data_IF_297677033839
#
_entry.id   IF_297677033839
#
_cell.length_a   1.000
_cell.length_b   1.000
_cell.length_c   1.000
_cell.angle_alpha   90.00
_cell.angle_beta   90.00
_cell.angle_gamma   90.00
#
_symmetry.space_group_name_H-M   'P 1'
#
loop_
_entity.id
_entity.type
_entity.pdbx_description
1 polymer ?
#
# COMPACT_ATOMS: atom_id res chain seq x y z
N UNK A 1 -11.16 16.27 14.63
CA UNK A 1 -10.68 15.09 15.17
C UNK A 1 -9.32 15.29 15.05
N UNK A 2 -8.73 14.91 16.44
CA UNK A 2 -7.13 14.97 16.50
C UNK A 2 -6.54 13.50 16.04
N UNK A 3 -5.31 13.92 15.50
CA UNK A 3 -4.69 13.09 14.62
C UNK A 3 -4.26 11.83 15.52
N UNK A 4 -3.84 10.60 14.92
CA UNK A 4 -3.49 9.06 16.64
C UNK A 4 -2.11 9.82 16.62
N UNK A 5 -1.72 10.06 17.64
CA UNK A 5 -0.37 10.18 18.09
C UNK A 5 0.13 8.70 17.88
N UNK A 6 1.58 9.31 16.44
CA UNK A 6 2.11 8.34 16.52
C UNK A 6 3.25 8.05 17.29
N UNK A 7 3.46 6.78 17.81
CA UNK A 7 4.30 6.67 19.03
C UNK A 7 5.55 6.28 18.73
N UNK A 8 6.38 6.99 17.44
CA UNK A 8 7.51 7.37 16.91
C UNK A 8 8.65 7.81 17.99
N UNK A 9 8.01 8.96 18.64
CA UNK A 9 8.89 9.50 19.73
C UNK A 9 8.72 8.90 21.34
N UNK A 10 10.00 9.20 21.98
CA UNK A 10 10.13 8.73 23.40
C UNK A 10 9.67 9.91 24.00
N UNK A 11 8.37 10.13 24.80
CA UNK A 11 8.06 11.61 25.19
C UNK A 11 8.92 11.49 26.36
N UNK A 12 9.63 12.66 27.05
CA UNK A 12 10.49 13.01 28.43
C UNK A 12 10.43 12.99 29.19
N UNK A 13 9.70 11.38 29.59
CA UNK A 13 8.96 11.48 31.05
C UNK A 13 9.17 10.19 31.92
N UNK A 14 10.45 9.09 31.17
CA UNK A 14 10.44 8.03 31.66
C UNK A 14 11.57 7.95 33.10
N UNK A 15 11.38 8.29 34.32
CA UNK A 15 12.75 7.89 35.05
C UNK A 15 13.30 6.80 35.02
N UNK A 16 14.66 6.41 35.09
CA UNK A 16 15.93 5.53 34.56
C UNK A 16 15.13 4.55 35.67
N UNK A 17 14.66 3.22 35.52
CA UNK A 17 14.14 2.34 35.98
C UNK A 17 14.34 0.96 34.94
N UNK A 18 15.63 0.55 35.68
CA UNK A 18 15.80 -1.29 34.86
C UNK A 18 16.16 -1.26 32.89
N UNK A 19 17.09 -1.68 32.35
CA UNK A 19 17.62 -1.88 31.76
C UNK A 19 16.65 -3.01 30.46
N UNK A 20 15.72 -3.39 31.22
CA UNK A 20 14.59 -4.25 29.98
C UNK A 20 14.24 -3.30 29.06
N UNK A 21 14.86 -4.29 28.21
CA UNK A 21 14.39 -3.31 26.70
C UNK A 21 12.93 -3.29 26.47
N UNK A 22 12.39 -2.21 26.61
CA UNK A 22 11.17 -1.30 26.80
C UNK A 22 10.53 -1.86 25.18
N UNK A 23 9.48 -2.75 25.06
CA UNK A 23 8.55 -3.23 24.15
C UNK A 23 9.18 -2.59 22.56
N UNK A 24 10.15 -2.88 22.06
CA UNK A 24 9.98 -2.33 20.41
C UNK A 24 8.63 -1.87 20.15
N UNK A 25 8.78 -0.65 19.12
CA UNK A 25 7.89 0.11 18.38
C UNK A 25 7.18 -1.63 17.10
N UNK A 26 5.90 -1.81 17.11
CA UNK A 26 5.93 -2.99 16.34
C UNK A 26 5.89 -2.95 14.99
N UNK A 27 6.79 -3.33 13.94
CA UNK A 27 6.75 -3.70 12.70
C UNK A 27 5.74 -3.58 12.16
N UNK A 28 5.26 -2.55 10.90
CA UNK A 28 4.31 -2.70 10.12
C UNK A 28 4.45 -2.85 8.49
N UNK A 29 3.31 -3.46 7.71
CA UNK A 29 3.69 -3.41 6.74
C UNK A 29 3.13 -2.03 6.25
N UNK A 30 3.32 -1.21 5.02
CA UNK A 30 2.98 -0.25 4.29
C UNK A 30 3.06 -0.69 2.76
N UNK A 31 1.49 -0.21 2.47
CA UNK A 31 1.33 -0.51 1.05
C UNK A 31 0.94 0.97 0.55
N UNK A 32 1.47 1.23 -0.68
CA UNK A 32 1.78 2.88 -1.02
C UNK A 32 1.19 2.67 -2.17
N UNK A 33 0.13 3.51 -2.85
CA UNK A 33 -0.15 3.35 -4.61
C UNK A 33 0.02 4.89 -5.22
N UNK A 34 0.59 4.79 -6.13
CA UNK A 34 0.36 5.88 -7.58
C UNK A 34 -0.26 5.95 -8.12
N UNK A 35 -2.12 6.33 -8.81
CA UNK A 35 -2.36 6.27 -9.55
C UNK A 35 -1.94 6.52 -10.94
N UNK A 36 -1.11 7.16 -11.17
CA UNK A 36 -1.03 8.11 -12.18
C UNK A 36 0.71 7.60 -12.77
N UNK A 37 1.24 6.89 -11.99
CA UNK A 37 2.45 6.03 -11.62
C UNK A 37 4.00 7.20 -11.42
N UNK A 38 4.90 6.88 -12.11
CA UNK A 38 6.29 7.67 -12.07
C UNK A 38 6.65 8.12 -13.41
N UNK A 39 7.80 8.83 -13.73
CA UNK A 39 8.40 9.14 -14.97
C UNK A 39 8.94 7.89 -15.39
N UNK A 40 8.62 7.11 -16.41
CA UNK A 40 8.91 6.20 -16.71
C UNK A 40 10.35 5.84 -17.17
N UNK A 41 11.05 6.81 -17.97
CA UNK A 41 12.16 6.41 -18.05
C UNK A 41 13.80 6.76 -16.92
N UNK A 42 12.58 6.74 -15.88
CA UNK A 42 13.41 7.19 -14.30
C UNK A 42 13.28 5.99 -13.59
N UNK A 43 12.66 5.76 -13.99
CA UNK A 43 11.61 4.07 -13.15
C UNK A 43 12.18 2.74 -13.46
N UNK A 44 13.48 2.46 -13.08
CA UNK A 44 14.34 1.77 -12.89
C UNK A 44 15.41 1.23 -11.83
N UNK A 45 15.81 0.20 -11.90
CA UNK A 45 16.80 -0.47 -10.98
C UNK A 45 17.54 -1.35 -11.79
N UNK A 46 18.68 -1.69 -11.41
CA UNK A 46 19.85 -2.37 -11.99
C UNK A 46 21.17 -2.81 -10.99
N UNK A 47 21.76 -4.35 -11.26
CA UNK A 47 22.49 -4.82 -10.55
C UNK A 47 21.99 -4.88 -9.01
N UNK A 48 22.31 -5.40 -8.01
CA UNK A 48 21.86 -5.40 -6.55
C UNK A 48 23.20 -5.49 -5.18
N UNK A 49 22.06 -5.36 -3.97
CA UNK A 49 22.88 -5.03 -3.10
C UNK A 49 23.68 -3.54 -2.50
N UNK A 50 24.45 -3.29 -2.65
CA UNK A 50 25.10 -1.66 -2.51
C UNK A 50 25.53 -1.28 -3.93
N UNK A 51 25.74 -2.02 -4.96
CA UNK A 51 25.93 -1.85 -5.83
C UNK A 51 24.81 -2.03 -6.96
N UNK A 52 23.67 -2.04 -6.41
CA UNK A 52 22.41 -1.23 -6.91
C UNK A 52 22.15 0.21 -7.40
N UNK A 53 22.23 0.18 -8.71
CA UNK A 53 21.90 1.61 -9.67
C UNK A 53 20.27 1.54 -9.45
N UNK A 54 20.10 3.14 -9.40
CA UNK A 54 18.48 3.76 -9.33
C UNK A 54 18.20 4.88 -10.17
N UNK A 55 17.14 4.51 -10.94
CA UNK A 55 16.70 5.73 -11.62
C UNK A 55 16.11 7.42 -10.52
N UNK A 56 16.03 8.38 -11.56
CA UNK A 56 15.95 9.67 -10.82
C UNK A 56 14.80 9.28 -9.78
N UNK A 57 13.69 9.25 -9.92
CA UNK A 57 13.03 8.78 -9.41
C UNK A 57 12.77 8.17 -7.70
N UNK A 58 13.55 7.81 -7.79
CA UNK A 58 13.69 6.58 -6.75
C UNK A 58 14.76 7.44 -5.67
N UNK A 59 15.47 8.28 -6.10
CA UNK A 59 16.42 8.54 -5.80
C UNK A 59 16.26 8.92 -4.47
N UNK A 60 15.18 9.74 -3.71
CA UNK A 60 14.62 9.73 -2.35
C UNK A 60 15.13 8.60 -1.35
N UNK A 61 14.89 6.98 -2.27
CA UNK A 61 15.10 5.95 -1.45
C UNK A 61 16.23 5.18 -1.43
N UNK A 62 16.90 5.88 -2.16
CA UNK A 62 18.70 5.21 -2.60
C UNK A 62 19.26 4.84 -1.28
N UNK A 63 19.65 5.45 -0.22
CA UNK A 63 19.99 4.93 0.75
C UNK A 63 19.35 3.82 1.78
N UNK A 64 18.29 3.29 1.14
CA UNK A 64 17.74 1.83 1.52
C UNK A 64 17.82 0.66 0.70
N UNK A 65 19.11 0.87 -0.63
CA UNK A 65 19.27 0.04 -1.80
C UNK A 65 19.28 -1.51 -1.49
N UNK A 66 19.96 -1.52 -0.29
CA UNK A 66 20.31 -2.97 0.49
C UNK A 66 19.14 -3.62 0.98
N UNK A 67 18.38 -2.85 1.54
CA UNK A 67 17.03 -3.49 1.74
C UNK A 67 15.39 -3.15 1.13
N UNK A 68 16.08 -3.32 -0.15
CA UNK A 68 14.94 -3.43 -1.26
C UNK A 68 14.75 -4.12 -2.26
N UNK A 69 13.99 -4.73 -2.60
CA UNK A 69 13.60 -5.65 -3.84
C UNK A 69 12.87 -4.74 -4.61
N UNK A 70 12.96 -4.24 -6.18
CA UNK A 70 13.16 -4.12 -7.19
C UNK A 70 12.28 -4.87 -8.04
N UNK A 71 10.62 -5.13 -8.26
CA UNK A 71 10.01 -6.37 -8.99
C UNK A 71 9.74 -5.63 -10.10
N UNK A 72 10.30 -5.85 -11.34
CA UNK A 72 9.42 -5.41 -12.92
C UNK A 72 8.83 -6.88 -13.40
N UNK A 73 7.82 -6.96 -14.58
CA UNK A 73 7.26 -7.67 -15.14
C UNK A 73 6.32 -8.21 -14.33
N UNK A 74 5.44 -7.79 -13.16
CA UNK A 74 4.65 -8.12 -12.35
C UNK A 74 3.35 -7.73 -13.85
N UNK A 75 2.31 -8.48 -13.81
CA UNK A 75 1.45 -8.87 -14.57
C UNK A 75 -0.43 -9.37 -14.47
N UNK A 76 -0.89 -8.48 -14.03
CA UNK A 76 -2.53 -8.74 -13.30
C UNK A 76 -3.67 -9.00 -15.09
N UNK A 77 -3.35 -10.20 -15.27
CA UNK A 77 -4.47 -10.50 -16.52
C UNK A 77 -6.43 -9.69 -15.95
N UNK A 78 -6.64 -9.76 -14.73
CA UNK A 78 -7.69 -9.04 -14.68
C UNK A 78 -7.60 -7.32 -14.45
N UNK A 79 -6.41 -7.16 -14.50
CA UNK A 79 -6.66 -5.54 -14.52
C UNK A 79 -6.63 -4.96 -16.14
N UNK A 80 -6.48 -5.90 -17.13
CA UNK A 80 -7.28 -5.73 -18.63
C UNK A 80 -8.70 -5.94 -19.11
N UNK A 81 -9.29 -6.20 -18.03
CA UNK A 81 -11.05 -6.23 -18.16
C UNK A 81 -11.23 -5.27 -17.32
N UNK A 82 -12.78 -4.56 -17.74
CA UNK A 82 -13.72 -3.68 -17.51
C UNK A 82 -12.69 -2.27 -17.70
N UNK A 83 -13.26 -1.04 -17.01
CA UNK A 83 -12.69 0.16 -17.33
C UNK A 83 -11.27 0.34 -16.79
N UNK A 84 -11.05 1.24 -17.39
CA UNK A 84 -9.20 1.60 -17.05
C UNK A 84 -9.17 1.75 -15.69
N UNK A 85 -9.47 3.01 -15.47
CA UNK A 85 -9.52 3.29 -14.01
C UNK A 85 -9.82 2.55 -12.58
N UNK A 86 -11.16 1.80 -12.95
CA UNK A 86 -11.47 0.65 -11.93
C UNK A 86 -10.64 -0.11 -11.63
N UNK A 87 -10.16 -0.79 -12.80
CA UNK A 87 -9.63 -2.43 -13.32
C UNK A 87 -8.30 -2.04 -12.87
N UNK A 88 -7.49 -0.91 -13.09
CA UNK A 88 -6.25 -0.80 -12.77
C UNK A 88 -5.71 -0.15 -11.22
N UNK A 89 -6.93 -0.24 -10.55
CA UNK A 89 -6.79 0.65 -9.13
C UNK A 89 -7.49 -0.23 -8.56
N UNK A 90 -8.62 -0.93 -8.34
CA UNK A 90 -9.85 -1.80 -7.73
C UNK A 90 -9.25 -3.41 -7.46
N UNK A 91 -8.56 -3.69 -8.88
CA UNK A 91 -8.18 -4.84 -7.95
C UNK A 91 -6.56 -5.11 -7.85
N UNK A 92 -5.50 -4.28 -7.57
CA UNK A 92 -4.70 -3.96 -7.91
C UNK A 92 -3.82 -4.87 -6.56
N UNK A 93 -4.49 -5.11 -5.14
CA UNK A 93 -4.04 -5.50 -4.71
C UNK A 93 -4.73 -7.04 -4.07
N UNK A 94 -5.58 -7.55 -4.98
CA UNK A 94 -6.36 -8.85 -5.07
C UNK A 94 -6.48 -9.45 -6.09
N UNK A 95 -6.09 -8.95 -7.17
CA UNK A 95 -6.45 -9.83 -8.29
C UNK A 95 -7.07 -9.95 -8.68
N UNK A 96 -7.94 -9.81 -8.12
CA UNK A 96 -9.37 -10.38 -8.57
C UNK A 96 -10.40 -9.69 -9.53
N UNK A 97 -11.08 -10.45 -10.51
CA UNK A 97 -12.30 -10.27 -11.08
C UNK A 97 -13.34 -8.78 -10.28
N UNK A 98 -13.83 -7.86 -11.02
CA UNK A 98 -14.25 -6.49 -10.31
C UNK A 98 -15.70 -7.12 -11.04
N UNK A 99 -16.70 -7.17 -10.60
CA UNK A 99 -18.06 -6.91 -10.96
C UNK A 99 -18.68 -5.63 -11.50
N UNK A 100 -19.70 -5.71 -12.60
CA UNK A 100 -19.92 -4.42 -13.58
C UNK A 100 -21.53 -4.12 -13.06
N UNK A 101 -22.15 -3.47 -13.56
CA UNK A 101 -23.57 -3.70 -13.33
C UNK A 101 -23.41 -2.09 -11.94
N UNK A 102 -22.80 -1.69 -11.41
CA UNK A 102 -22.57 -0.63 -10.27
C UNK A 102 -22.46 -1.28 -8.69
N UNK A 103 -22.20 -2.92 -9.03
CA UNK A 103 -22.36 -3.96 -8.25
C UNK A 103 -20.80 -3.66 -7.38
N UNK A 104 -20.39 -3.76 -5.98
CA UNK A 104 -19.50 -4.36 -5.60
C UNK A 104 -19.11 -5.46 -5.41
N UNK A 105 -17.92 -6.13 -5.83
CA UNK A 105 -17.43 -7.26 -5.50
C UNK A 105 -16.05 -7.10 -6.27
N UNK A 106 -14.93 -7.89 -5.29
CA UNK A 106 -13.65 -7.96 -5.08
C UNK A 106 -13.66 -9.10 -4.58
N UNK A 107 -12.09 -9.46 -4.71
CA UNK A 107 -11.54 -10.88 -3.79
C UNK A 107 -10.72 -10.38 -2.45
N UNK A 108 -10.78 -10.50 -1.28
CA UNK A 108 -9.84 -9.92 -0.27
C UNK A 108 -8.66 -9.63 -0.67
N UNK A 109 -8.13 -8.55 -0.07
CA UNK A 109 -6.45 -8.17 -0.87
C UNK A 109 -5.72 -8.49 0.30
N UNK A 110 -4.44 -8.37 -0.24
CA UNK A 110 -3.35 -9.10 -0.08
C UNK A 110 -3.51 -7.83 1.77
N UNK A 111 -3.10 -6.77 1.70
CA UNK A 111 -3.43 -5.75 2.87
C UNK A 111 -4.35 -6.56 4.16
N UNK A 112 -5.59 -6.77 3.43
CA UNK A 112 -6.30 -7.38 4.43
C UNK A 112 -6.27 -8.95 4.94
N UNK A 113 -5.67 -9.83 3.92
CA UNK A 113 -5.56 -11.42 4.45
C UNK A 113 -4.06 -10.74 5.05
N UNK A 114 -3.03 -10.33 5.16
CA UNK A 114 -1.73 -10.06 6.39
C UNK A 114 -3.14 -9.35 7.48
N UNK A 115 -3.39 -8.85 7.59
CA UNK A 115 -4.07 -8.01 8.49
C UNK A 115 -4.91 -9.33 9.40
N UNK A 116 -5.29 -9.96 9.14
CA UNK A 116 -6.50 -11.16 9.26
C UNK A 116 -4.97 -12.36 10.03
N UNK A 117 -4.15 -11.88 9.27
CA UNK A 117 -3.41 -12.74 10.18
C UNK A 117 -2.26 -12.38 11.57
N UNK A 118 -2.19 -10.83 11.25
CA UNK A 118 -0.79 -10.86 12.08
C UNK A 118 -1.34 -9.34 12.61
N UNK A 119 -2.82 -8.58 12.49
CA UNK A 119 -3.07 -7.48 13.07
C UNK A 119 -3.50 -7.79 14.32
N UNK A 120 -3.57 -8.99 14.60
CA UNK A 120 -3.75 -8.70 16.05
C UNK A 120 -2.56 -8.51 17.33
N UNK A 121 -1.39 -8.21 16.47
CA UNK A 121 -0.53 -7.80 17.28
C UNK A 121 0.06 -6.24 17.51
N UNK A 122 -1.13 -5.70 16.91
CA UNK A 122 -0.97 -3.83 16.77
C UNK A 122 -2.46 -3.89 17.18
N UNK A 123 -2.40 -2.56 18.05
CA UNK A 123 -4.01 -1.70 18.15
C UNK A 123 -4.89 -1.68 17.23
N UNK A 124 -4.48 -1.06 16.11
CA UNK A 124 -5.31 -1.06 14.97
C UNK A 124 -5.09 -2.48 14.24
N UNK A 125 -5.85 -3.25 13.50
CA UNK A 125 -5.55 -4.39 12.52
C UNK A 125 -4.97 -4.03 11.43
N UNK A 126 -5.81 -2.73 11.03
CA UNK A 126 -5.62 -2.00 9.73
C UNK A 126 -5.98 -0.67 9.24
N UNK A 127 -5.16 0.10 8.85
CA UNK A 127 -5.13 1.34 8.51
C UNK A 127 -5.67 1.69 6.82
N UNK A 128 -6.84 2.03 6.41
CA UNK A 128 -6.87 2.56 5.10
C UNK A 128 -6.97 4.15 5.01
N UNK A 129 -5.86 4.58 4.07
CA UNK A 129 -6.11 6.08 4.20
C UNK A 129 -6.38 6.08 2.54
N UNK A 130 -6.95 7.71 1.99
CA UNK A 130 -7.36 7.59 0.86
C UNK A 130 -6.37 9.45 0.29
N UNK A 131 -5.87 9.91 -0.31
CA UNK A 131 -5.84 11.23 -0.11
C UNK A 131 -6.75 11.78 -0.98
N UNK A 132 -7.73 11.23 -1.30
CA UNK A 132 -8.98 12.23 -1.76
C UNK A 132 -10.50 11.21 -1.93
N UNK A 133 -11.13 12.09 -2.26
CA UNK A 133 -12.73 11.50 -1.74
C UNK A 133 -13.04 10.39 -2.40
N UNK A 134 -13.79 9.28 -1.79
CA UNK A 134 -14.21 8.54 -2.87
C UNK A 134 -15.07 8.77 -3.25
N UNK A 135 -15.65 8.42 -4.55
CA UNK A 135 -16.67 8.64 -5.60
C UNK A 135 -17.58 7.60 -5.89
N UNK A 136 -18.90 7.70 -5.64
CA UNK A 136 -19.48 6.30 -5.53
C UNK A 136 -19.90 5.90 -6.80
N UNK A 137 -20.29 6.92 -8.02
CA UNK A 137 -20.82 6.61 -9.43
C UNK A 137 -20.06 5.58 -9.77
N UNK A 138 -21.21 5.74 -10.72
CA UNK A 138 -20.92 4.00 -11.90
C UNK A 138 -20.62 5.12 -13.32
N UNK A 139 -19.28 4.45 -13.80
CA UNK A 139 -18.72 5.00 -15.61
C UNK A 139 -18.44 3.60 -15.98
N UNK A 140 -18.69 3.68 -16.87
CA UNK A 140 -18.97 2.28 -18.10
C UNK A 140 -19.20 0.96 -17.44
N UNK A 141 -20.70 0.95 -16.77
CA UNK A 141 -21.17 0.08 -16.00
C UNK A 141 -20.07 -0.22 -15.13
N UNK A 142 -18.98 0.20 -14.24
CA UNK A 142 -18.30 -0.25 -13.07
C UNK A 142 -18.51 1.02 -12.24
N UNK A 143 -18.48 0.63 -10.97
CA UNK A 143 -18.51 1.52 -9.52
C UNK A 143 -17.11 1.90 -9.60
N UNK A 144 -17.17 3.51 -9.21
CA UNK A 144 -16.07 4.59 -9.70
C UNK A 144 -15.61 4.15 -7.80
N UNK A 145 -16.04 3.62 -7.34
CA UNK A 145 -15.05 3.40 -6.00
C UNK A 145 -14.16 2.26 -5.95
N UNK A 146 -14.25 1.33 -7.44
CA UNK A 146 -13.04 0.60 -7.49
C UNK A 146 -12.11 1.73 -7.99
N UNK A 147 -12.18 2.80 -8.63
CA UNK A 147 -11.01 3.57 -8.93
C UNK A 147 -10.49 4.50 -7.57
N UNK A 148 -11.44 4.25 -6.20
CA UNK A 148 -10.80 5.22 -4.87
C UNK A 148 -10.10 4.37 -4.41
N UNK A 149 -10.17 2.55 -4.14
CA UNK A 149 -9.80 2.07 -3.35
C UNK A 149 -8.83 1.11 -3.71
N UNK A 150 -8.24 0.51 -2.98
CA UNK A 150 -6.89 -0.54 -3.33
C UNK A 150 -7.39 -1.87 -2.27
N UNK A 151 -8.04 -1.30 -1.39
CA UNK A 151 -8.08 -2.09 -0.11
C UNK A 151 -10.00 -3.10 -0.04
N UNK A 152 -9.53 -4.32 0.52
CA UNK A 152 -10.67 -5.11 0.34
C UNK A 152 -10.77 -6.54 1.07
N UNK A 153 -11.97 -6.63 1.98
CA UNK A 153 -12.33 -7.44 2.96
C UNK A 153 -13.43 -8.23 2.26
#
# INVERSE_FOLDING_TARGET
MALPWMESLRVWGDVKSDKKQASQAPTRMGILFSGCGYHGREWWAKGQGKAMELGKVLDPIREFREKMVFIRGLYNAEALKGNIHSSQTGNLLSGAPLASGGRIKSGTSVDQFVAQQIGHRTKLPSLVLGCEKANPSVHKDYSMLYSSHISWS
#
